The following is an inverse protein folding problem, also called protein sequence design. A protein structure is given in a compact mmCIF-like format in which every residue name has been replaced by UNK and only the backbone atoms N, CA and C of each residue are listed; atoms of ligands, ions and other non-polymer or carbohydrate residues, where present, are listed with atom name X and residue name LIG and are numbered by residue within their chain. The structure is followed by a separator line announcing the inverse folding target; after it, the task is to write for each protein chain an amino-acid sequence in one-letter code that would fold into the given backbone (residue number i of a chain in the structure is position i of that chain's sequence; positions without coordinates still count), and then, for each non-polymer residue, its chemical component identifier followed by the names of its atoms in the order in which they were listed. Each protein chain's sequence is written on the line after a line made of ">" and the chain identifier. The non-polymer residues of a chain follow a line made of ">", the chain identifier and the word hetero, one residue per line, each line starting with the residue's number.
data_IF_960260059034
#
_entry.id   IF_960260059034
#
_cell.length_a   1.000
_cell.length_b   1.000
_cell.length_c   1.000
_cell.angle_alpha   90.00
_cell.angle_beta   90.00
_cell.angle_gamma   90.00
#
_symmetry.space_group_name_H-M   'P 1'
#
loop_
_entity.id
_entity.type
_entity.pdbx_description
1 polymer ?
#
# COMPACT_ATOMS: atom_id res chain seq x y z
N UNK A 1 -25.81 -33.51 -10.41
CA UNK A 1 -27.07 -33.21 -8.99
C UNK A 1 -26.91 -33.98 -7.56
N UNK A 2 -27.69 -33.69 -7.11
CA UNK A 2 -27.58 -34.25 -5.46
C UNK A 2 -28.25 -35.02 -5.44
N UNK A 3 -28.13 -36.47 -5.37
CA UNK A 3 -29.01 -37.98 -5.04
C UNK A 3 -29.11 -38.37 -3.80
N UNK A 4 -30.28 -38.72 -3.46
CA UNK A 4 -30.29 -39.44 -2.07
C UNK A 4 -31.84 -40.17 -2.27
N UNK A 5 -31.19 -41.54 -0.93
CA UNK A 5 -31.89 -42.74 -1.38
C UNK A 5 -33.59 -42.38 -0.32
N UNK A 6 -33.69 -42.92 -0.89
CA UNK A 6 -36.02 -43.06 -0.77
C UNK A 6 -36.50 -44.33 -1.51
N UNK A 7 -37.00 -44.84 -0.51
CA UNK A 7 -37.74 -45.89 -0.13
C UNK A 7 -37.03 -47.10 -1.34
N UNK A 8 -35.61 -47.22 -0.67
CA UNK A 8 -34.22 -48.15 -1.75
C UNK A 8 -34.66 -47.78 -2.96
N UNK A 9 -34.79 -46.46 -3.79
CA UNK A 9 -34.30 -46.04 -4.90
C UNK A 9 -33.77 -44.64 -4.60
N UNK A 10 -32.64 -44.59 -5.55
CA UNK A 10 -31.93 -43.83 -5.92
C UNK A 10 -32.62 -42.52 -6.21
N UNK A 11 -33.02 -41.26 -6.24
CA UNK A 11 -33.66 -40.10 -6.62
C UNK A 11 -33.03 -39.21 -6.59
N UNK A 12 -33.18 -38.37 -7.71
CA UNK A 12 -32.86 -36.91 -7.23
C UNK A 12 -33.65 -35.48 -8.22
N UNK A 13 -34.04 -34.85 -7.47
CA UNK A 13 -34.98 -33.78 -8.81
C UNK A 13 -33.92 -33.02 -8.73
N UNK A 14 -32.96 -32.88 -8.84
CA UNK A 14 -31.73 -31.25 -9.86
C UNK A 14 -30.68 -32.30 -10.47
N UNK A 15 -31.24 -32.66 -11.26
CA UNK A 15 -30.14 -33.11 -12.62
C UNK A 15 -30.41 -32.40 -14.30
N UNK A 16 -29.76 -32.02 -14.76
CA UNK A 16 -29.73 -31.85 -16.31
C UNK A 16 -29.39 -32.99 -16.95
N UNK A 17 -30.65 -33.13 -18.23
CA UNK A 17 -30.51 -34.12 -19.03
C UNK A 17 -29.88 -33.62 -20.39
N UNK A 18 -28.68 -34.03 -20.81
CA UNK A 18 -28.16 -33.51 -22.01
C UNK A 18 -27.79 -35.18 -22.62
N UNK A 19 -28.20 -34.99 -23.82
CA UNK A 19 -28.02 -36.22 -25.20
C UNK A 19 -26.33 -35.81 -25.41
N UNK A 20 -26.21 -36.79 -25.14
CA UNK A 20 -24.93 -36.77 -25.61
C UNK A 20 -24.03 -38.25 -26.36
N UNK A 21 -23.65 -37.96 -27.64
CA UNK A 21 -22.88 -38.97 -28.59
C UNK A 21 -21.78 -39.73 -28.17
N UNK A 22 -21.08 -39.22 -26.84
CA UNK A 22 -20.04 -40.23 -26.29
C UNK A 22 -20.03 -39.35 -24.85
N UNK A 23 -19.78 -40.27 -23.99
CA UNK A 23 -19.78 -40.00 -22.39
C UNK A 23 -18.45 -39.07 -22.22
N UNK A 24 -17.98 -37.65 -22.28
CA UNK A 24 -17.33 -37.04 -21.67
C UNK A 24 -16.86 -36.41 -20.43
N UNK A 25 -16.39 -36.78 -19.46
CA UNK A 25 -16.14 -36.28 -18.46
C UNK A 25 -15.56 -34.42 -18.74
N UNK A 26 -16.52 -33.30 -18.76
CA UNK A 26 -15.97 -32.33 -18.83
C UNK A 26 -15.86 -31.27 -17.52
N UNK A 27 -15.28 -30.47 -17.29
CA UNK A 27 -14.99 -29.57 -16.40
C UNK A 27 -15.70 -28.06 -16.78
N UNK A 28 -17.54 -27.66 -16.38
CA UNK A 28 -17.85 -26.53 -16.38
C UNK A 28 -17.51 -25.52 -15.44
N UNK A 29 -17.37 -24.50 -16.05
CA UNK A 29 -17.04 -23.24 -15.43
C UNK A 29 -18.80 -22.85 -14.67
N UNK A 30 -18.92 -22.66 -13.65
CA UNK A 30 -19.58 -21.63 -12.47
C UNK A 30 -19.76 -20.45 -12.39
N UNK A 31 -20.65 -19.60 -13.46
CA UNK A 31 -21.14 -18.16 -13.11
C UNK A 31 -21.59 -18.16 -12.75
N UNK A 32 -21.88 -16.50 -11.87
CA UNK A 32 -22.39 -15.94 -10.87
C UNK A 32 -23.37 -15.59 -11.84
N UNK A 33 -24.69 -15.83 -11.26
CA UNK A 33 -26.41 -15.26 -12.11
C UNK A 33 -26.72 -14.19 -11.64
N UNK A 34 -27.89 -13.62 -12.80
CA UNK A 34 -29.26 -12.91 -11.90
C UNK A 34 -29.88 -13.40 -12.41
N UNK A 35 -31.50 -12.88 -11.32
CA UNK A 35 -33.31 -13.49 -11.82
C UNK A 35 -33.07 -13.72 -12.91
N UNK A 36 -33.78 -14.90 -13.46
CA UNK A 36 -34.17 -15.40 -15.05
C UNK A 36 -33.01 -15.81 -16.19
N UNK A 37 -31.61 -15.69 -15.64
CA UNK A 37 -31.06 -16.27 -15.78
C UNK A 37 -30.48 -17.49 -15.47
N UNK A 38 -30.52 -18.80 -16.22
CA UNK A 38 -29.54 -20.27 -16.19
C UNK A 38 -28.81 -20.80 -16.55
N UNK A 39 -27.36 -21.31 -16.02
CA UNK A 39 -25.80 -21.71 -16.22
C UNK A 39 -25.91 -22.27 -18.03
N UNK A 40 -26.97 -22.92 -17.94
CA UNK A 40 -26.64 -23.72 -19.74
C UNK A 40 -26.83 -22.23 -20.84
N UNK A 41 -27.46 -21.36 -20.20
CA UNK A 41 -27.68 -20.31 -21.31
C UNK A 41 -26.66 -19.50 -21.33
N UNK A 42 -25.96 -19.07 -20.04
CA UNK A 42 -24.90 -18.17 -20.24
C UNK A 42 -23.48 -18.64 -20.46
N UNK A 43 -23.43 -20.18 -20.47
CA UNK A 43 -22.41 -21.14 -21.21
C UNK A 43 -22.41 -20.69 -22.38
N UNK A 44 -23.81 -21.39 -23.14
CA UNK A 44 -23.67 -20.98 -24.23
C UNK A 44 -23.33 -19.43 -24.88
N UNK A 45 -23.68 -18.64 -23.92
CA UNK A 45 -23.40 -17.35 -25.04
C UNK A 45 -21.66 -16.44 -24.82
N UNK A 46 -21.55 -17.21 -23.51
CA UNK A 46 -19.90 -17.47 -23.29
C UNK A 46 -18.82 -17.70 -23.97
N UNK A 47 -19.66 -19.14 -24.45
CA UNK A 47 -18.86 -20.22 -25.56
C UNK A 47 -18.77 -19.23 -27.26
N UNK A 48 -20.34 -18.54 -27.08
CA UNK A 48 -20.21 -18.47 -28.59
C UNK A 48 -19.42 -17.15 -28.74
N UNK A 49 -19.48 -15.88 -27.92
CA UNK A 49 -18.74 -14.45 -27.33
C UNK A 49 -16.95 -15.25 -27.57
N UNK A 50 -17.00 -16.27 -27.34
CA UNK A 50 -15.21 -16.91 -27.24
C UNK A 50 -15.11 -16.77 -28.08
N UNK A 51 -15.71 -18.03 -29.00
CA UNK A 51 -15.51 -18.35 -30.82
C UNK A 51 -15.10 -17.18 -31.56
N UNK A 52 -16.33 -16.25 -31.59
CA UNK A 52 -15.81 -14.81 -32.39
C UNK A 52 -14.94 -13.97 -31.66
N UNK A 53 -14.45 -14.19 -30.74
CA UNK A 53 -13.37 -12.87 -30.05
C UNK A 53 -12.24 -13.05 -29.62
N UNK A 54 -12.21 -14.30 -29.40
CA UNK A 54 -10.46 -15.06 -28.66
C UNK A 54 -9.86 -14.97 -29.82
N UNK A 55 -9.61 -14.74 -30.75
CA UNK A 55 -8.61 -15.04 -32.42
C UNK A 55 -7.62 -13.33 -32.02
N UNK A 56 -8.60 -12.58 -31.41
CA UNK A 56 -8.54 -11.19 -31.22
C UNK A 56 -8.12 -10.74 -30.01
N UNK A 57 -7.68 -11.13 -29.11
CA UNK A 57 -7.04 -10.95 -27.79
C UNK A 57 -5.89 -11.12 -27.75
N UNK A 58 -5.20 -10.25 -27.85
CA UNK A 58 -3.51 -9.87 -27.75
C UNK A 58 -3.26 -9.85 -26.19
N UNK A 59 -2.07 -10.20 -25.65
CA UNK A 59 -1.43 -10.23 -24.57
C UNK A 59 -1.15 -9.20 -23.67
N UNK A 60 -1.19 -8.47 -22.68
CA UNK A 60 -0.78 -7.61 -22.39
C UNK A 60 0.78 -7.46 -21.60
N UNK A 61 1.63 -8.62 -21.85
CA UNK A 61 2.62 -9.38 -21.42
C UNK A 61 3.66 -9.24 -22.47
N UNK A 62 4.76 -8.85 -22.70
CA UNK A 62 5.52 -8.60 -23.99
C UNK A 62 6.07 -10.43 -24.25
N UNK A 63 6.15 -10.82 -24.93
CA UNK A 63 6.86 -12.17 -25.15
C UNK A 63 7.94 -12.65 -24.64
N UNK A 64 8.92 -12.13 -24.39
CA UNK A 64 10.11 -12.46 -23.75
C UNK A 64 9.78 -12.79 -22.46
N UNK A 65 8.57 -12.45 -21.81
CA UNK A 65 8.27 -12.22 -20.19
C UNK A 65 7.63 -13.34 -20.09
N UNK A 66 6.06 -13.90 -21.09
CA UNK A 66 5.96 -15.04 -21.10
C UNK A 66 6.53 -16.25 -21.39
N UNK A 67 7.34 -16.07 -22.19
CA UNK A 67 8.69 -17.39 -22.25
C UNK A 67 9.51 -17.43 -20.82
N UNK A 68 9.81 -16.60 -20.44
CA UNK A 68 10.77 -16.22 -19.32
C UNK A 68 10.04 -17.30 -17.87
N UNK A 69 8.85 -16.57 -18.07
CA UNK A 69 8.24 -17.60 -16.86
C UNK A 69 7.06 -18.54 -16.90
N UNK A 70 6.95 -19.14 -18.37
CA UNK A 70 6.15 -20.40 -18.71
C UNK A 70 4.57 -20.15 -18.65
N UNK A 71 4.41 -18.65 -19.02
CA UNK A 71 3.00 -18.20 -18.93
C UNK A 71 2.21 -18.57 -20.05
N UNK A 72 0.95 -18.52 -19.90
CA UNK A 72 -0.06 -18.72 -20.96
C UNK A 72 -0.41 -17.03 -21.80
N UNK A 73 -0.52 -17.40 -22.96
CA UNK A 73 -0.82 -16.01 -23.40
C UNK A 73 -2.38 -15.94 -23.16
N UNK A 74 -2.89 -14.48 -23.29
CA UNK A 74 -4.26 -13.95 -23.05
C UNK A 74 -5.19 -14.81 -23.04
N UNK A 75 -5.48 -15.08 -24.51
CA UNK A 75 -6.22 -16.04 -25.22
C UNK A 75 -6.11 -17.31 -24.70
N UNK A 76 -4.70 -18.23 -24.16
CA UNK A 76 -4.97 -19.37 -23.74
C UNK A 76 -5.65 -19.47 -22.30
N UNK A 77 -5.42 -18.30 -21.74
CA UNK A 77 -5.71 -18.11 -20.33
C UNK A 77 -7.52 -18.27 -20.36
N UNK A 78 -7.89 -17.42 -21.02
CA UNK A 78 -9.59 -17.34 -21.41
C UNK A 78 -9.89 -18.90 -21.79
N UNK A 79 -9.05 -19.16 -22.53
CA UNK A 79 -9.43 -20.57 -22.97
C UNK A 79 -9.77 -22.03 -21.62
N UNK A 80 -8.62 -21.70 -20.87
CA UNK A 80 -8.32 -22.45 -19.51
C UNK A 80 -9.17 -22.50 -18.20
N UNK A 81 -9.91 -20.84 -18.58
CA UNK A 81 -10.15 -20.08 -17.15
C UNK A 81 -12.46 -20.57 -17.67
N UNK A 82 -12.50 -20.35 -19.41
CA UNK A 82 -14.04 -20.50 -19.50
C UNK A 82 -14.35 -22.49 -19.86
N UNK A 83 -13.40 -22.85 -20.67
CA UNK A 83 -13.19 -24.08 -21.82
C UNK A 83 -12.54 -24.99 -20.88
N UNK A 84 -12.06 -25.40 -19.77
CA UNK A 84 -10.93 -26.01 -19.27
C UNK A 84 -10.97 -27.78 -19.63
N UNK A 85 -9.83 -27.97 -20.06
CA UNK A 85 -9.86 -29.39 -20.33
C UNK A 85 -9.41 -30.57 -18.82
N UNK A 86 -8.31 -29.88 -18.50
CA UNK A 86 -8.27 -29.82 -17.12
C UNK A 86 -7.98 -29.11 -15.94
N UNK A 87 -8.32 -29.75 -14.70
CA UNK A 87 -7.94 -28.52 -13.69
C UNK A 87 -6.58 -28.22 -13.56
N UNK A 88 -5.32 -28.72 -14.06
CA UNK A 88 -4.20 -28.19 -14.25
C UNK A 88 -4.26 -26.65 -15.04
N UNK A 89 -4.85 -27.31 -16.43
CA UNK A 89 -5.58 -25.90 -17.00
C UNK A 89 -5.54 -25.06 -16.91
N UNK A 90 -7.07 -24.74 -15.82
CA UNK A 90 -7.46 -23.90 -15.04
C UNK A 90 -6.41 -23.50 -13.81
N UNK A 91 -5.02 -24.17 -13.29
CA UNK A 91 -4.32 -23.95 -12.47
C UNK A 91 -3.37 -22.96 -12.95
N UNK A 92 -3.03 -23.16 -14.62
CA UNK A 92 -2.06 -22.11 -14.87
C UNK A 92 -2.64 -21.38 -15.45
N UNK A 93 -3.80 -21.34 -15.59
CA UNK A 93 -4.68 -20.35 -16.32
C UNK A 93 -4.92 -18.65 -15.54
N UNK A 94 -5.35 -19.77 -14.33
CA UNK A 94 -5.34 -18.52 -12.83
C UNK A 94 -3.92 -18.02 -12.75
N UNK A 95 -2.71 -18.80 -12.42
CA UNK A 95 -1.72 -18.38 -12.20
C UNK A 95 -1.14 -17.58 -12.94
N UNK A 96 -1.16 -17.23 -14.47
CA UNK A 96 -0.79 -16.45 -15.35
C UNK A 96 -1.63 -14.78 -15.41
N UNK A 97 -2.67 -15.18 -14.98
CA UNK A 97 -3.80 -13.85 -14.35
C UNK A 97 -2.98 -13.30 -13.42
N UNK A 98 -3.05 -13.93 -12.17
CA UNK A 98 -2.23 -13.56 -10.69
C UNK A 98 -0.89 -12.93 -11.47
N UNK A 99 -0.07 -13.50 -12.34
CA UNK A 99 0.95 -12.84 -12.95
C UNK A 99 0.92 -11.56 -13.23
N UNK A 100 -0.06 -11.38 -14.10
CA UNK A 100 -0.87 -10.19 -15.30
C UNK A 100 -1.15 -9.44 -14.27
N UNK A 101 -1.88 -9.70 -13.41
CA UNK A 101 -2.27 -8.37 -12.74
C UNK A 101 -1.33 -7.92 -11.65
N UNK A 102 -0.25 -9.24 -10.85
CA UNK A 102 0.96 -7.97 -9.96
C UNK A 102 1.82 -7.30 -10.64
N UNK A 103 2.08 -7.80 -12.47
CA UNK A 103 3.16 -7.58 -13.11
C UNK A 103 2.34 -5.75 -13.56
N UNK A 104 1.35 -5.61 -13.77
CA UNK A 104 0.46 -4.27 -13.93
C UNK A 104 1.00 -3.56 -12.39
N UNK A 105 0.59 -4.00 -11.55
CA UNK A 105 0.62 -3.04 -10.54
C UNK A 105 2.31 -2.83 -10.21
N UNK A 106 3.12 -3.40 -10.11
CA UNK A 106 4.63 -3.45 -9.85
C UNK A 106 4.90 -2.61 -10.82
N UNK A 107 4.52 -2.55 -12.39
CA UNK A 107 4.86 -1.33 -13.27
C UNK A 107 4.32 -0.15 -13.10
N UNK A 108 3.59 -0.15 -12.54
CA UNK A 108 2.73 1.05 -11.99
C UNK A 108 3.70 1.64 -11.14
N UNK A 109 3.95 0.78 -9.83
CA UNK A 109 5.08 1.24 -8.43
C UNK A 109 6.43 1.68 -9.25
N UNK A 110 6.54 0.98 -10.47
CA UNK A 110 8.02 0.79 -10.77
C UNK A 110 7.86 2.32 -11.16
N UNK A 111 7.06 2.60 -12.63
CA UNK A 111 7.28 3.81 -13.27
C UNK A 111 7.18 5.27 -12.17
N UNK A 112 6.08 5.01 -11.19
CA UNK A 112 6.10 5.95 -10.12
C UNK A 112 7.42 6.44 -8.40
N UNK A 113 8.04 5.47 -9.24
CA UNK A 113 9.47 5.32 -8.26
C UNK A 113 10.71 6.15 -9.39
N UNK A 114 10.45 5.49 -10.57
CA UNK A 114 11.51 6.35 -11.69
C UNK A 114 11.19 7.59 -11.38
N UNK A 115 9.83 8.53 -11.85
CA UNK A 115 9.29 9.94 -12.04
C UNK A 115 9.63 10.31 -11.00
N UNK A 116 9.44 9.91 -9.64
CA UNK A 116 9.77 10.77 -8.01
C UNK A 116 11.54 10.65 -7.54
N UNK A 117 12.00 9.34 -7.63
CA UNK A 117 13.10 8.83 -7.41
C UNK A 117 14.41 9.15 -8.32
N UNK A 118 14.36 8.97 -9.72
CA UNK A 118 15.06 8.84 -11.21
C UNK A 118 15.13 7.25 -10.84
N UNK A 119 15.11 6.34 -10.23
CA UNK A 119 15.24 4.76 -10.24
C UNK A 119 14.05 3.88 -9.94
N UNK A 120 14.38 2.53 -10.47
CA UNK A 120 13.37 1.71 -9.79
C UNK A 120 13.32 1.01 -8.28
N UNK A 121 11.95 0.54 -7.67
CA UNK A 121 12.45 0.51 -6.18
C UNK A 121 13.91 -0.69 -6.00
N UNK A 122 14.28 -0.76 -5.06
CA UNK A 122 15.05 -1.93 -4.84
C UNK A 122 14.28 -3.51 -4.23
N UNK A 123 14.75 -4.33 -5.36
CA UNK A 123 14.66 -5.78 -5.03
C UNK A 123 15.14 -6.52 -4.01
N UNK A 124 14.68 -7.49 -3.16
CA UNK A 124 15.30 -7.88 -2.00
C UNK A 124 16.84 -8.58 -2.69
N UNK A 125 16.81 -8.89 -3.27
CA UNK A 125 18.10 -9.21 -4.13
C UNK A 125 19.40 -8.10 -3.93
N UNK A 126 19.21 -7.12 -4.48
CA UNK A 126 19.85 -5.72 -4.57
C UNK A 126 19.44 -5.13 -3.17
N UNK A 127 19.12 -5.51 -2.00
CA UNK A 127 18.72 -4.96 -0.83
C UNK A 127 20.15 -6.20 -0.02
N UNK A 128 20.65 -7.34 -0.23
CA UNK A 128 21.27 -8.29 0.67
C UNK A 128 23.08 -7.31 0.14
N UNK A 129 23.08 -6.96 -0.67
CA UNK A 129 24.27 -6.41 -0.73
C UNK A 129 24.44 -4.90 -0.50
N UNK A 130 23.46 -4.47 -0.45
CA UNK A 130 23.71 -2.59 0.33
C UNK A 130 23.29 -2.83 2.05
N UNK A 131 22.12 -3.68 2.63
CA UNK A 131 22.10 -4.01 3.97
C UNK A 131 22.66 -5.50 4.35
N UNK A 132 24.17 -5.50 4.12
CA UNK A 132 24.76 -5.15 5.23
C UNK A 132 24.10 -4.26 5.99
N UNK A 133 24.06 -4.65 7.40
CA UNK A 133 23.08 -3.75 8.26
C UNK A 133 24.56 -2.74 8.51
N UNK A 134 24.49 -1.28 8.22
CA UNK A 134 25.69 -0.56 8.44
C UNK A 134 25.91 -0.74 10.00
N UNK A 135 27.49 -1.20 10.56
CA UNK A 135 27.62 -1.44 11.75
C UNK A 135 27.86 -0.11 12.16
N UNK A 136 27.57 1.18 11.23
CA UNK A 136 27.64 2.57 11.90
C UNK A 136 25.96 3.12 12.33
N UNK A 137 25.67 2.61 13.78
CA UNK A 137 24.62 3.09 13.86
C UNK A 137 24.77 4.49 14.00
N UNK A 138 23.78 5.62 13.31
CA UNK A 138 24.17 6.63 12.69
C UNK A 138 24.09 7.56 14.30
N UNK A 139 24.92 8.20 14.64
CA UNK A 139 24.68 9.06 15.80
C UNK A 139 23.34 9.62 16.11
N UNK A 140 22.86 10.02 17.13
CA UNK A 140 21.52 10.54 17.01
C UNK A 140 22.11 11.52 17.04
N UNK A 141 21.24 12.99 16.37
CA UNK A 141 21.67 14.29 16.50
C UNK A 141 21.24 14.64 17.40
N UNK A 142 21.66 16.34 17.91
CA UNK A 142 21.54 16.87 19.20
C UNK A 142 20.09 16.78 19.63
N UNK A 143 19.19 17.50 19.00
CA UNK A 143 18.13 17.51 19.52
C UNK A 143 17.09 16.36 19.80
N UNK A 144 17.68 15.01 19.11
CA UNK A 144 17.47 13.81 19.47
C UNK A 144 18.13 13.59 20.58
N UNK A 145 19.17 13.77 20.91
CA UNK A 145 20.00 13.54 21.73
C UNK A 145 19.13 13.75 22.97
N UNK A 146 19.19 15.22 22.79
CA UNK A 146 18.01 16.14 24.01
C UNK A 146 16.90 15.28 24.36
N UNK A 147 15.97 15.11 23.49
CA UNK A 147 14.67 14.19 23.89
C UNK A 147 15.09 13.13 24.53
N UNK A 148 15.83 12.11 24.17
CA UNK A 148 16.22 11.14 24.93
C UNK A 148 16.47 11.14 25.86
N UNK A 149 17.18 12.36 26.39
CA UNK A 149 17.44 12.64 27.81
C UNK A 149 16.71 12.60 28.96
N UNK A 150 15.30 13.14 27.86
CA UNK A 150 14.25 13.86 28.80
C UNK A 150 12.98 13.01 28.77
N UNK A 151 13.44 11.33 28.43
CA UNK A 151 11.87 10.14 27.96
C UNK A 151 12.50 9.55 29.35
N UNK A 152 11.11 8.87 30.76
CA UNK A 152 11.50 8.10 31.62
C UNK A 152 11.76 6.85 31.14
N UNK A 153 11.89 6.80 30.36
CA UNK A 153 12.29 4.92 30.02
C UNK A 153 13.42 4.65 28.53
N UNK A 154 13.74 4.12 28.33
CA UNK A 154 14.94 3.71 27.35
C UNK A 154 14.14 3.24 25.79
N UNK A 155 14.44 3.37 24.76
CA UNK A 155 14.23 3.14 23.33
C UNK A 155 14.47 1.63 23.34
N UNK A 156 13.47 0.75 23.13
CA UNK A 156 13.60 -0.28 22.37
C UNK A 156 14.66 -0.84 21.26
N UNK A 157 15.23 -1.88 21.04
CA UNK A 157 15.90 -2.10 20.02
C UNK A 157 15.61 -1.93 18.87
N UNK A 158 14.07 -2.65 18.55
CA UNK A 158 13.52 -2.02 17.43
C UNK A 158 13.26 -0.56 17.19
N UNK A 159 12.78 0.21 18.28
CA UNK A 159 12.40 1.87 17.84
C UNK A 159 14.15 2.59 17.40
N UNK A 160 15.11 2.05 18.30
CA UNK A 160 16.68 2.64 17.87
C UNK A 160 16.99 2.08 16.34
N UNK A 161 16.81 0.92 16.06
CA UNK A 161 17.00 0.46 14.50
C UNK A 161 16.21 1.31 13.67
N UNK A 162 14.73 1.54 13.80
CA UNK A 162 14.46 2.13 13.23
C UNK A 162 14.18 3.63 12.95
N UNK A 163 14.72 4.24 13.82
CA UNK A 163 15.40 5.63 14.04
C UNK A 163 16.59 6.21 13.60
N UNK A 164 17.56 4.84 13.10
CA UNK A 164 18.64 4.98 12.40
C UNK A 164 18.15 4.75 10.97
N UNK A 165 17.25 3.89 10.45
CA UNK A 165 16.95 3.39 9.04
C UNK A 165 16.27 4.44 8.37
N UNK A 166 15.34 5.79 9.62
CA UNK A 166 14.73 6.74 8.90
C UNK A 166 15.69 8.28 9.03
N UNK A 167 16.68 7.82 9.57
CA UNK A 167 17.75 9.25 9.87
C UNK A 167 18.45 8.71 8.09
N UNK A 168 19.52 7.46 8.24
CA UNK A 168 19.74 7.50 6.95
C UNK A 168 19.42 7.66 5.51
N UNK A 169 18.13 7.32 5.97
CA UNK A 169 16.96 7.36 4.52
C UNK A 169 16.50 9.19 4.23
N UNK A 170 16.85 9.98 5.68
CA UNK A 170 16.73 11.33 5.39
C UNK A 170 17.83 12.02 4.82
N UNK A 171 19.02 11.00 5.10
CA UNK A 171 20.25 12.00 4.58
C UNK A 171 20.18 11.79 3.20
N UNK A 172 20.02 10.53 2.58
CA UNK A 172 20.10 10.43 1.02
C UNK A 172 19.32 11.98 -0.01
N UNK A 173 20.13 11.87 -1.15
CA UNK A 173 19.41 12.81 -2.42
C UNK A 173 17.78 12.67 -2.62
N UNK A 174 17.67 11.30 -2.14
CA UNK A 174 16.20 10.83 -3.03
C UNK A 174 14.74 11.17 -1.90
N UNK A 175 14.01 11.64 -2.24
CA UNK A 175 12.82 11.28 -0.99
C UNK A 175 12.58 10.38 -0.16
N UNK A 176 13.14 9.94 0.65
CA UNK A 176 11.97 8.79 1.90
C UNK A 176 10.48 9.38 1.38
N UNK A 177 10.26 7.82 1.63
CA UNK A 177 8.87 7.00 1.51
C UNK A 177 8.76 5.73 2.25
N UNK A 178 8.59 5.72 3.26
CA UNK A 178 8.69 4.78 4.45
C UNK A 178 6.89 4.58 5.26
N UNK A 179 6.96 3.31 5.40
CA UNK A 179 5.87 3.00 6.25
C UNK A 179 6.03 2.70 7.45
N UNK A 180 6.12 2.81 8.71
CA UNK A 180 6.38 2.68 10.26
C UNK A 180 5.24 1.32 10.52
N UNK A 181 5.50 0.39 10.38
CA UNK A 181 4.63 -0.74 11.52
C UNK A 181 5.32 -1.00 12.33
N UNK A 182 3.77 -1.55 13.36
CA UNK A 182 4.01 -2.01 14.64
C UNK A 182 2.56 -2.05 15.48
N UNK A 183 2.34 -2.42 16.02
CA UNK A 183 1.51 -3.12 17.64
C UNK A 183 0.89 -1.57 18.41
N UNK A 184 -0.33 -1.39 18.39
CA UNK A 184 -0.89 -0.02 19.51
C UNK A 184 -0.25 -0.19 20.32
N UNK A 185 0.89 1.10 20.68
CA UNK A 185 1.53 1.12 22.06
C UNK A 185 3.56 0.79 21.53
N UNK A 186 3.23 0.70 20.38
CA UNK A 186 4.57 -0.04 20.42
C UNK A 186 5.89 1.38 20.39
N UNK A 187 5.12 3.03 20.44
CA UNK A 187 5.63 3.51 20.40
C UNK A 187 5.93 4.49 19.23
N UNK A 188 5.15 3.64 18.19
CA UNK A 188 5.44 4.31 16.80
C UNK A 188 5.82 6.57 16.80
N UNK A 189 4.40 6.99 17.20
CA UNK A 189 4.39 8.30 17.38
C UNK A 189 5.74 9.01 17.75
N UNK A 190 6.60 8.09 19.09
CA UNK A 190 7.64 8.70 19.61
C UNK A 190 8.62 8.64 18.15
N UNK A 191 9.10 7.23 17.69
CA UNK A 191 9.85 7.33 16.31
C UNK A 191 9.69 8.31 15.64
N UNK A 192 8.58 8.71 15.04
CA UNK A 192 7.69 9.83 14.44
C UNK A 192 8.58 11.03 14.29
N UNK A 193 8.67 11.62 15.96
CA UNK A 193 9.25 12.65 16.56
C UNK A 193 10.60 12.75 16.78
N UNK A 194 11.26 11.31 16.26
CA UNK A 194 12.72 11.42 16.61
C UNK A 194 12.53 11.88 15.18
N UNK A 195 12.35 11.14 14.32
CA UNK A 195 12.20 11.81 12.88
C UNK A 195 12.12 13.39 12.79
N UNK A 196 11.13 13.74 13.10
CA UNK A 196 10.73 15.68 12.93
C UNK A 196 12.03 15.83 13.59
N UNK A 197 12.69 15.70 14.53
CA UNK A 197 14.12 16.54 15.29
C UNK A 197 15.29 16.85 14.55
N UNK A 198 15.53 15.55 13.04
CA UNK A 198 16.70 15.59 12.84
C UNK A 198 16.39 16.60 11.57
N UNK A 199 15.19 16.59 10.90
CA UNK A 199 14.96 18.06 10.10
C UNK A 199 14.70 19.35 10.78
N UNK A 200 13.98 19.12 11.77
CA UNK A 200 14.22 20.78 12.14
C UNK A 200 15.62 21.43 12.79
N UNK A 201 16.07 20.59 13.05
CA UNK A 201 17.86 20.38 13.27
C UNK A 201 18.27 20.98 12.43
N UNK A 202 18.15 21.07 11.17
CA UNK A 202 18.64 21.42 9.48
C UNK A 202 18.10 22.45 9.32
N UNK A 203 16.83 23.06 9.71
CA UNK A 203 16.36 24.07 10.18
C UNK A 203 15.16 23.57 9.00
N UNK A 204 14.80 22.53 8.65
CA UNK A 204 13.44 22.32 8.17
C UNK A 204 11.84 22.26 8.72
N UNK A 205 10.93 22.31 8.27
CA UNK A 205 9.42 22.42 9.22
C UNK A 205 8.73 21.03 8.55
N UNK A 206 8.37 20.27 9.43
CA UNK A 206 8.01 19.04 9.66
C UNK A 206 6.16 19.43 9.48
N UNK A 207 5.21 18.33 9.29
CA UNK A 207 3.91 18.53 9.13
C UNK A 207 4.01 16.95 9.59
N UNK A 208 2.64 16.43 10.71
CA UNK A 208 2.06 15.13 11.03
C UNK A 208 0.34 15.80 11.36
N UNK A 209 0.16 14.86 9.94
CA UNK A 209 -1.46 14.60 9.47
C UNK A 209 -1.66 13.71 10.53
N UNK A 210 -2.39 13.73 10.81
CA UNK A 210 -3.89 12.94 11.41
C UNK A 210 -4.91 12.50 11.13
N UNK A 211 -5.84 12.07 10.85
CA UNK A 211 -7.36 11.17 10.50
C UNK A 211 -8.59 12.25 10.83
N UNK A 212 -8.02 12.42 12.11
CA UNK A 212 -9.17 13.06 12.85
C UNK A 212 -8.69 14.43 13.99
N UNK A 213 -9.71 15.11 14.34
CA UNK A 213 -8.90 16.77 15.07
C UNK A 213 -8.83 16.15 16.68
N UNK A 214 -9.73 14.86 16.77
CA UNK A 214 -9.25 14.13 17.84
C UNK A 214 -7.81 13.91 18.23
N UNK A 215 -7.56 12.69 17.28
CA UNK A 215 -6.05 12.22 17.08
C UNK A 215 -5.05 13.13 17.17
N UNK A 216 -5.23 14.34 16.34
CA UNK A 216 -4.62 15.58 15.92
C UNK A 216 -4.44 16.27 17.03
N UNK A 217 -4.97 16.29 17.85
CA UNK A 217 -5.21 17.16 19.22
C UNK A 217 -4.36 16.03 20.06
N UNK A 218 -4.33 14.70 20.34
CA UNK A 218 -3.33 14.03 20.81
C UNK A 218 -2.44 14.23 20.52
N UNK A 219 -1.90 13.89 19.41
CA UNK A 219 -0.50 13.89 19.13
C UNK A 219 0.25 15.56 18.95
N UNK A 220 -0.68 16.57 19.02
CA UNK A 220 -0.26 18.15 19.30
C UNK A 220 0.40 18.02 21.12
N UNK A 221 -1.25 17.51 21.68
CA UNK A 221 -0.50 17.88 23.10
C UNK A 221 0.99 16.84 23.43
N UNK A 222 0.56 15.51 22.74
CA UNK A 222 2.01 14.66 23.33
C UNK A 222 3.42 15.55 22.85
N UNK A 223 3.11 16.00 21.20
CA UNK A 223 4.06 16.75 21.23
C UNK A 223 4.86 18.01 22.06
N UNK A 224 4.21 18.77 22.27
CA UNK A 224 3.92 19.87 23.59
C UNK A 224 4.29 19.32 24.35
N UNK A 225 4.08 18.30 25.16
CA UNK A 225 4.91 17.63 26.12
C UNK A 225 6.46 17.43 25.79
N UNK A 226 6.43 16.68 25.16
CA UNK A 226 7.70 15.77 24.47
C UNK A 226 8.94 17.06 24.05
N UNK A 227 8.24 17.83 22.98
CA UNK A 227 8.97 18.62 22.49
C UNK A 227 9.74 20.16 22.83
N UNK A 228 8.30 20.85 23.40
CA UNK A 228 8.80 21.91 24.03
C UNK A 228 9.57 21.95 24.87
N UNK A 229 9.69 21.10 25.44
CA UNK A 229 10.84 21.27 26.97
C UNK A 229 12.45 21.76 25.74
N UNK A 230 12.89 20.93 25.04
CA UNK A 230 13.81 20.87 24.29
C UNK A 230 13.65 22.05 22.97
N UNK A 231 12.75 23.07 23.06
CA UNK A 231 13.20 24.19 22.76
C UNK A 231 12.23 24.48 21.05
N UNK A 232 11.39 23.40 20.69
CA UNK A 232 10.58 23.48 19.39
C UNK A 232 9.44 23.70 19.19
N UNK A 233 9.45 24.78 18.46
CA UNK A 233 8.42 25.52 17.97
C UNK A 233 6.98 24.89 17.37
N UNK A 234 5.94 24.59 17.93
CA UNK A 234 4.82 23.65 17.86
C UNK A 234 3.61 24.92 17.38
N UNK A 235 2.68 24.14 16.04
CA UNK A 235 1.58 24.52 16.16
C UNK A 235 0.32 23.62 15.91
N UNK A 236 -0.49 23.76 16.01
CA UNK A 236 -1.86 22.93 15.69
C UNK A 236 -2.84 23.67 14.93
N UNK A 237 -2.92 23.05 14.32
CA UNK A 237 -3.81 23.41 12.62
C UNK A 237 -5.26 22.30 12.12
N UNK A 238 -6.25 22.72 12.23
CA UNK A 238 -7.19 21.64 12.10
C UNK A 238 -8.59 22.86 10.87
N UNK A 239 -9.29 22.37 10.14
CA UNK A 239 -10.40 22.76 9.46
C UNK A 239 -11.14 24.15 10.74
N UNK A 240 -11.30 23.63 11.94
CA UNK A 240 -12.50 24.27 13.12
C UNK A 240 -11.34 25.19 13.70
N UNK A 241 -10.42 25.61 13.47
CA UNK A 241 -9.66 26.76 13.94
C UNK A 241 -10.12 28.33 13.96
N UNK A 242 -10.15 28.63 15.15
CA UNK A 242 -10.99 30.08 14.66
C UNK A 242 -10.14 31.18 14.18
N UNK A 243 -10.55 32.21 13.23
CA UNK A 243 -10.29 32.83 12.21
C UNK A 243 -9.13 33.77 12.18
N UNK A 244 -9.48 34.32 13.77
CA UNK A 244 -8.07 35.15 14.07
C UNK A 244 -6.47 34.69 14.45
N UNK A 245 -6.66 33.37 15.12
CA UNK A 245 -5.98 33.10 15.75
C UNK A 245 -4.81 31.87 14.05
N UNK A 246 -5.78 31.79 13.43
CA UNK A 246 -5.26 31.05 12.23
C UNK A 246 -4.62 31.93 11.24
N UNK A 247 -4.79 33.70 11.43
CA UNK A 247 -4.05 34.34 10.19
C UNK A 247 -2.49 34.19 10.61
N UNK A 248 -2.19 34.56 12.21
CA UNK A 248 -0.93 34.66 12.74
C UNK A 248 -0.28 33.08 12.74
N UNK A 249 -0.97 32.18 12.81
CA UNK A 249 -0.59 30.63 12.74
C UNK A 249 -0.10 30.60 11.10
N UNK A 250 -0.61 31.29 9.87
CA UNK A 250 -0.15 30.92 8.90
C UNK A 250 0.90 31.60 8.54
N UNK A 251 0.82 32.69 8.72
CA UNK A 251 2.40 33.97 8.59
C UNK A 251 3.19 33.43 9.58
N UNK A 252 3.17 32.63 10.65
CA UNK A 252 4.43 32.34 11.59
C UNK A 252 4.72 30.79 10.73
N UNK A 253 4.18 30.39 10.23
CA UNK A 253 4.78 29.08 9.25
C UNK A 253 5.33 29.48 7.68
N UNK A 254 5.06 30.78 7.12
CA UNK A 254 5.48 31.40 6.25
C UNK A 254 6.80 32.22 6.65
N UNK A 255 6.98 32.60 7.56
CA UNK A 255 8.13 32.76 8.30
C UNK A 255 9.08 32.04 9.10
N UNK A 256 8.74 30.82 8.86
CA UNK A 256 9.68 29.75 9.21
C UNK A 256 9.72 29.71 11.00
N UNK A 257 8.94 30.31 11.71
CA UNK A 257 9.21 30.32 13.27
C UNK A 257 8.31 29.27 14.15
N UNK A 258 7.61 28.17 12.91
CA UNK A 258 6.65 27.31 13.46
C UNK A 258 7.62 25.91 12.77
N UNK A 259 8.38 25.25 13.51
CA UNK A 259 9.59 24.11 13.47
C UNK A 259 7.81 22.77 13.09
N UNK A 260 7.34 22.31 13.97
CA UNK A 260 6.35 21.46 13.74
C UNK A 260 5.03 21.77 13.74
N UNK A 261 4.12 21.53 12.90
CA UNK A 261 2.77 21.69 12.72
C UNK A 261 2.08 19.73 13.12
N UNK A 262 0.71 20.36 13.81
CA UNK A 262 0.35 18.91 14.16
C UNK A 262 -1.32 19.50 13.48
N UNK A 263 -1.86 18.28 12.40
CA UNK A 263 -3.47 18.71 11.99
C UNK A 263 -3.98 17.85 11.43
N UNK A 264 -5.24 17.98 11.13
CA UNK A 264 -5.86 17.10 9.67
C UNK A 264 -5.50 17.86 8.44
N UNK A 265 -5.92 17.01 7.52
CA UNK A 265 -6.09 17.48 6.00
C UNK A 265 -6.13 19.03 5.52
N UNK A 266 -6.68 19.70 6.91
CA UNK A 266 -6.54 21.30 6.90
C UNK A 266 -4.88 21.93 6.75
N UNK A 267 -3.60 21.33 6.83
CA UNK A 267 -2.45 21.27 6.47
C UNK A 267 -2.18 21.22 4.59
N UNK A 268 -2.89 21.04 4.11
CA UNK A 268 -2.64 20.94 2.54
C UNK A 268 -3.22 21.79 2.01
N UNK A 269 -4.55 22.72 2.25
CA UNK A 269 -5.31 23.54 2.19
C UNK A 269 -4.41 24.86 1.39
N UNK A 270 -4.83 24.96 0.42
CA UNK A 270 -4.53 25.76 -0.87
C UNK A 270 -3.64 27.50 0.25
N UNK A 271 -4.60 27.83 1.40
CA UNK A 271 -4.26 28.79 1.91
C UNK A 271 -2.51 28.85 3.02
N UNK A 272 -2.24 27.41 3.20
CA UNK A 272 -1.29 26.94 3.81
C UNK A 272 0.13 27.49 3.20
N UNK A 273 0.98 27.91 3.70
CA UNK A 273 2.39 28.15 2.82
C UNK A 273 3.23 27.50 4.00
N UNK A 274 4.39 26.53 3.58
CA UNK A 274 5.09 26.82 4.33
C UNK A 274 6.70 27.32 4.34
N UNK A 275 7.49 27.88 4.76
CA UNK A 275 8.86 28.32 4.57
C UNK A 275 9.57 27.23 4.13
N UNK A 276 9.98 26.13 4.56
CA UNK A 276 10.35 24.82 4.37
C UNK A 276 10.31 23.48 4.59
N UNK A 277 8.97 23.05 4.07
CA UNK A 277 8.61 22.00 4.31
C UNK A 277 9.39 20.73 3.85
N UNK A 278 9.86 20.02 4.76
CA UNK A 278 10.96 18.88 4.36
C UNK A 278 10.50 17.19 4.64
N UNK A 279 9.86 17.16 5.86
CA UNK A 279 9.23 16.16 6.08
C UNK A 279 7.52 16.40 6.81
N UNK A 280 7.09 15.20 6.10
CA UNK A 280 5.48 15.42 5.98
C UNK A 280 5.49 13.50 6.69
N UNK A 281 4.68 13.24 8.40
CA UNK A 281 4.11 12.61 8.83
C UNK A 281 2.76 11.98 8.54
N UNK A 282 2.16 10.89 7.98
CA UNK A 282 0.95 10.64 8.12
C UNK A 282 0.59 9.52 9.24
N UNK A 283 -0.06 9.61 9.90
CA UNK A 283 -1.01 8.88 10.95
C UNK A 283 -2.21 8.14 10.42
#
# INVERSE_FOLDING_TARGET
>A
GSFYEKDGLLESSSFDIEKIDCIEKKILPVYPLTKGLKQMKLRKLICAAMDQWIGTVDSELPKPILEKYHLLTKRDVLLSMHTPRTLDDVAKGKHSLIFEECFSLQMAIGMRSLQKRGRLPLTQGESDQQSAIPSVVSELSLLQKKLHRCLPFELTVDQKRVITEITQDLEREEPMARLIQGDVGSGKTLVAFFSCLKIIEQGGQVALLAPTELLARQHADTAARLLAPIGIRLAFLTGNVKSEGRAYLLEALVAGEINLVVGTHALFSKSVRYHDLRLVIID
#
